data_IF_364707851850
#
_entry.id   IF_364707851850
#
_cell.length_a   1.000
_cell.length_b   1.000
_cell.length_c   1.000
_cell.angle_alpha   90.00
_cell.angle_beta   90.00
_cell.angle_gamma   90.00
#
_symmetry.space_group_name_H-M   'P 1'
#
loop_
_entity.id
_entity.type
_entity.pdbx_description
1 polymer ?
#
# COMPACT_ATOMS: atom_id res chain seq x y z
N UNK A 1 1.91 6.57 -1.73
CA UNK A 1 1.39 5.43 -1.28
C UNK A 1 0.85 4.77 -2.50
N UNK A 2 -0.25 3.67 -2.05
CA UNK A 2 -0.93 3.44 -3.00
C UNK A 2 -2.26 3.08 -2.36
N UNK A 3 -3.38 3.34 -3.01
CA UNK A 3 -4.38 2.49 -1.93
C UNK A 3 -5.49 1.44 -2.55
N UNK A 4 -5.56 0.39 -1.99
CA UNK A 4 -6.31 -0.38 -2.62
C UNK A 4 -7.32 -0.62 -1.94
N UNK A 5 -8.59 -1.22 -2.51
CA UNK A 5 -9.60 -1.68 -2.21
C UNK A 5 -9.35 -2.80 -1.99
N UNK A 6 -9.94 -3.94 -1.01
CA UNK A 6 -10.05 -5.64 -0.46
C UNK A 6 -11.41 -5.76 -0.26
N UNK A 7 -11.64 -6.83 -0.80
CA UNK A 7 -13.33 -7.59 0.00
C UNK A 7 -12.90 -8.11 1.21
N UNK A 8 -11.55 -8.29 1.74
CA UNK A 8 -11.39 -8.78 3.08
C UNK A 8 -11.25 -7.41 4.02
N UNK A 9 -10.57 -7.08 4.05
CA UNK A 9 -9.83 -6.24 4.86
C UNK A 9 -10.12 -4.69 4.68
N UNK A 10 -11.15 -4.52 3.55
CA UNK A 10 -11.58 -2.96 3.14
C UNK A 10 -10.65 -2.02 2.37
N UNK A 11 -10.52 -1.11 2.56
CA UNK A 11 -9.42 0.10 2.03
C UNK A 11 -7.87 -0.30 2.89
N UNK A 12 -7.07 -0.25 2.10
CA UNK A 12 -5.40 -0.92 2.61
C UNK A 12 -4.58 0.14 1.99
N UNK A 13 -3.33 0.59 2.59
CA UNK A 13 -2.88 1.01 1.98
C UNK A 13 -1.07 0.62 1.90
N UNK A 14 -0.39 0.53 0.66
CA UNK A 14 1.03 -0.10 -0.06
C UNK A 14 1.84 0.99 -0.26
N UNK A 15 3.13 0.83 0.16
CA UNK A 15 3.77 1.72 -0.31
C UNK A 15 4.32 1.47 -1.81
N UNK A 16 5.17 2.57 -2.58
CA UNK A 16 4.99 2.01 -3.57
C UNK A 16 6.19 0.93 -4.29
N UNK A 17 7.41 0.97 -3.55
CA UNK A 17 7.98 -0.29 -3.27
C UNK A 17 7.53 -1.36 -2.85
N UNK A 18 6.34 -1.84 -2.39
CA UNK A 18 6.01 -2.97 -1.98
C UNK A 18 4.38 -3.32 -3.40
N UNK A 19 3.77 -2.20 -3.91
CA UNK A 19 3.50 -1.56 -4.96
C UNK A 19 3.82 -2.55 -6.16
N UNK A 20 5.26 -2.45 -6.20
CA UNK A 20 5.65 -3.27 -7.81
C UNK A 20 6.32 -4.24 -7.03
N UNK A 21 6.78 -4.41 -6.20
CA UNK A 21 7.99 -5.65 -5.81
C UNK A 21 7.29 -7.16 -5.80
N UNK A 22 5.62 -6.65 -5.32
CA UNK A 22 4.47 -7.90 -4.94
C UNK A 22 3.01 -7.56 -5.98
N UNK A 23 3.63 -7.05 -7.38
CA UNK A 23 2.41 -6.64 -8.25
C UNK A 23 1.73 -7.81 -8.32
N UNK A 24 2.19 -8.74 -8.40
CA UNK A 24 1.79 -10.34 -9.00
C UNK A 24 0.92 -10.71 -7.49
N UNK A 25 1.67 -10.46 -6.62
CA UNK A 25 0.78 -11.27 -5.44
C UNK A 25 -0.75 -9.99 -5.44
N UNK A 26 -0.45 -8.59 -5.66
CA UNK A 26 -1.87 -7.73 -5.19
C UNK A 26 -2.91 -8.31 -5.99
N UNK A 27 -2.42 -8.51 -7.82
CA UNK A 27 -3.09 -9.14 -9.06
C UNK A 27 -3.78 -10.22 -8.07
N UNK A 28 -3.37 -11.35 -7.52
CA UNK A 28 -3.39 -12.88 -7.25
C UNK A 28 -4.72 -12.33 -6.19
N UNK A 29 -4.65 -11.53 -5.22
CA UNK A 29 -5.58 -11.15 -4.76
C UNK A 29 -6.50 -10.27 -4.97
N UNK A 30 -6.70 -10.40 -6.39
CA UNK A 30 -7.98 -9.12 -6.96
C UNK A 30 -7.88 -7.63 -6.14
N UNK A 31 -6.96 -7.26 -5.26
CA UNK A 31 -6.82 -6.05 -5.19
C UNK A 31 -6.79 -4.91 -6.00
N UNK A 32 -7.93 -4.12 -5.95
CA UNK A 32 -8.20 -3.31 -6.93
C UNK A 32 -7.88 -1.53 -6.59
N UNK A 33 -6.76 -1.20 -7.85
CA UNK A 33 -6.13 0.08 -7.39
C UNK A 33 -7.40 1.74 -7.16
N UNK A 34 -6.91 2.23 -6.43
CA UNK A 34 -7.93 3.30 -6.44
C UNK A 34 -7.46 4.59 -6.91
N UNK A 35 -6.06 5.26 -5.82
CA UNK A 35 -5.50 5.95 -5.88
C UNK A 35 -4.36 6.19 -5.29
N UNK A 36 -3.10 7.38 -5.80
CA UNK A 36 -1.98 7.09 -4.71
C UNK A 36 -1.88 8.57 -3.63
N UNK A 37 -1.60 8.77 -2.74
CA UNK A 37 -1.60 9.54 -1.73
C UNK A 37 -0.10 9.76 -0.99
N UNK A 38 0.57 10.79 -0.89
CA UNK A 38 1.57 11.15 -0.23
C UNK A 38 1.36 11.74 0.95
N UNK A 39 1.79 11.16 2.19
CA UNK A 39 1.01 11.11 3.40
C UNK A 39 2.25 10.38 4.30
N UNK A 40 2.64 10.93 5.41
CA UNK A 40 3.88 10.05 5.94
C UNK A 40 3.24 9.51 7.01
N UNK A 41 1.96 9.63 7.54
CA UNK A 41 0.86 9.65 8.30
C UNK A 41 1.19 7.75 8.04
N UNK A 42 0.56 7.60 6.61
CA UNK A 42 0.01 5.97 6.21
C UNK A 42 1.40 5.44 6.37
N UNK A 43 0.55 3.74 6.46
CA UNK A 43 1.19 2.55 6.79
C UNK A 43 1.20 2.02 5.84
N UNK A 44 2.50 1.22 5.38
CA UNK A 44 2.15 0.06 4.11
C UNK A 44 1.54 -1.26 5.13
N UNK A 45 0.67 -1.59 4.82
CA UNK A 45 -0.24 -2.74 5.09
C UNK A 45 1.04 -4.28 5.12
N UNK A 46 1.89 -4.19 4.02
CA UNK A 46 3.18 -5.42 3.94
C UNK A 46 3.71 -5.13 4.61
N UNK A 47 4.61 -4.12 4.89
CA UNK A 47 5.55 -4.18 5.52
C UNK A 47 5.73 -3.09 6.68
N UNK A 48 5.04 -2.78 6.98
CA UNK A 48 4.72 -2.02 8.32
C UNK A 48 5.30 -0.11 8.38
N UNK A 49 6.17 -0.34 7.58
CA UNK A 49 6.49 0.86 7.39
C UNK A 49 6.26 1.76 6.56
N UNK A 50 6.65 3.59 7.24
CA UNK A 50 5.91 4.82 6.00
C UNK A 50 7.01 4.65 4.99
N UNK A 51 5.86 5.18 3.57
CA UNK A 51 6.39 5.27 2.73
C UNK A 51 7.97 6.66 2.83
N UNK A 52 7.73 7.03 3.66
CA UNK A 52 9.59 8.13 4.39
C UNK A 52 9.42 7.57 5.63
N UNK A 53 10.85 7.69 5.64
CA UNK A 53 11.77 7.76 7.33
C UNK A 53 11.47 9.49 7.43
N UNK A 54 10.51 9.61 8.57
CA UNK A 54 10.77 10.74 9.40
C UNK A 54 12.07 10.59 10.26
N UNK A 55 13.17 11.40 9.34
CA UNK A 55 13.93 11.59 10.64
C UNK A 55 14.05 12.72 11.72
N UNK A 56 13.62 12.51 12.88
CA UNK A 56 13.55 13.50 14.39
C UNK A 56 14.77 14.62 14.30
#
# INVERSE_FOLDING_TARGET
MHLFETEEEGDIWVCIACGREREEEIKAKNWEYLFDRDDPELRCKLCGGPDYEVED
#
